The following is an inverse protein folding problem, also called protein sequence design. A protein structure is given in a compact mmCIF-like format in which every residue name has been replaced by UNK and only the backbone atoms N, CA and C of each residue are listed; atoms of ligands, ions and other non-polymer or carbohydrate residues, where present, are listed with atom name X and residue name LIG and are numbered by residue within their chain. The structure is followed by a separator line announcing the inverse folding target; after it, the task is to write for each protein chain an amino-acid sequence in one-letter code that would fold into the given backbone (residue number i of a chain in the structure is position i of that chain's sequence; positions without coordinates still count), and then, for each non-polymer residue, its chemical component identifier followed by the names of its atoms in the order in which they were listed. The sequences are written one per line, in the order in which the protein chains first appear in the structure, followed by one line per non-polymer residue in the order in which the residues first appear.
data_IF_237118802883
#
_entry.id   IF_237118802883
#
_cell.length_a   1.000
_cell.length_b   1.000
_cell.length_c   1.000
_cell.angle_alpha   90.00
_cell.angle_beta   90.00
_cell.angle_gamma   90.00
#
_symmetry.space_group_name_H-M   'P 1'
#
loop_
_entity.id
_entity.type
_entity.pdbx_description
1 polymer ?
#
# COMPACT_ATOMS: atom_id res chain seq x y z
N UNK A 1 -13.52 10.79 -3.16
CA UNK A 1 -12.40 10.08 -3.68
C UNK A 1 -11.91 9.68 -2.99
N UNK A 2 -11.31 8.21 -2.70
CA UNK A 2 -10.44 7.81 -1.58
C UNK A 2 -9.25 8.60 -0.77
N UNK A 3 -8.95 8.65 -0.07
CA UNK A 3 -7.57 9.83 0.51
C UNK A 3 -6.49 8.52 0.26
N UNK A 4 -5.92 8.64 -0.22
CA UNK A 4 -4.21 8.15 -0.25
C UNK A 4 -3.19 9.13 0.30
N UNK A 5 -2.40 8.44 1.40
CA UNK A 5 -1.84 9.63 2.46
C UNK A 5 -0.34 8.86 2.61
N UNK A 6 0.83 9.69 2.15
CA UNK A 6 2.45 9.01 2.40
C UNK A 6 2.72 9.58 2.93
N UNK A 7 3.23 8.50 3.86
CA UNK A 7 4.26 9.24 5.04
C UNK A 7 5.92 8.45 4.47
N UNK A 8 6.76 9.65 4.72
CA UNK A 8 8.25 9.03 4.68
C UNK A 8 8.47 9.39 6.26
N UNK A 9 9.32 8.08 6.23
CA UNK A 9 10.11 8.12 7.89
C UNK A 9 11.37 7.16 7.61
N UNK A 10 12.27 7.90 7.64
CA UNK A 10 13.57 7.22 7.46
C UNK A 10 13.75 6.43 6.10
N UNK A 11 13.69 6.93 4.97
CA UNK A 11 13.40 6.46 3.73
C UNK A 11 12.28 5.67 3.38
N UNK A 12 11.03 5.45 4.38
CA UNK A 12 10.34 4.19 4.63
C UNK A 12 8.98 5.22 3.90
N UNK A 13 8.21 4.90 2.36
CA UNK A 13 7.31 5.31 2.80
C UNK A 13 5.84 4.60 2.93
N UNK A 14 5.32 5.40 3.63
CA UNK A 14 3.84 4.30 4.48
C UNK A 14 2.31 5.12 3.53
N UNK A 15 1.93 3.80 2.81
CA UNK A 15 0.79 4.35 1.78
C UNK A 15 -0.21 3.85 2.74
N UNK A 16 -1.74 4.62 2.78
CA UNK A 16 -2.90 4.17 3.48
C UNK A 16 -4.18 4.07 2.49
N UNK A 17 -4.26 3.56 2.32
CA UNK A 17 -5.46 3.40 1.29
C UNK A 17 -7.16 3.19 1.87
N UNK A 18 -7.97 3.51 1.11
CA UNK A 18 -9.11 3.44 1.91
C UNK A 18 -9.62 2.90 0.59
N UNK A 19 -11.43 2.27 0.89
CA UNK A 19 -12.22 1.55 0.19
C UNK A 19 -12.73 2.37 -1.45
N UNK A 20 -12.49 3.58 -1.27
CA UNK A 20 -12.85 4.40 -2.50
C UNK A 20 -11.57 4.84 -2.88
N UNK A 21 -10.41 4.60 -2.33
CA UNK A 21 -9.07 4.75 -3.05
C UNK A 21 -9.36 4.41 -4.63
N UNK A 22 -8.40 5.00 -5.91
CA UNK A 22 -8.64 5.18 -7.29
C UNK A 22 -7.34 4.08 -7.43
N UNK A 23 -7.51 3.03 -8.03
CA UNK A 23 -6.66 2.47 -8.05
C UNK A 23 -5.51 2.38 -8.96
N UNK A 24 -5.83 3.15 -10.34
CA UNK A 24 -4.63 3.72 -11.19
C UNK A 24 -3.75 4.89 -10.48
N UNK A 25 -4.79 5.45 -9.73
CA UNK A 25 -3.66 7.05 -8.92
C UNK A 25 -2.78 6.09 -8.29
N UNK A 26 -3.56 5.32 -7.14
CA UNK A 26 -2.72 4.27 -6.19
C UNK A 26 -1.40 3.63 -6.72
N UNK A 27 -1.73 2.70 -8.29
CA UNK A 27 -0.44 2.31 -8.62
C UNK A 27 0.11 3.20 -9.07
N UNK A 28 0.28 4.41 -9.26
CA UNK A 28 1.00 5.27 -9.98
C UNK A 28 1.66 5.62 -8.82
N UNK A 29 1.45 5.87 -7.66
CA UNK A 29 1.58 6.09 -6.20
C UNK A 29 2.94 5.37 -5.68
N UNK A 30 2.55 4.07 -6.12
CA UNK A 30 3.46 2.99 -5.52
C UNK A 30 4.40 3.07 -6.14
N UNK A 31 4.22 2.91 -8.00
CA UNK A 31 5.48 3.08 -8.51
C UNK A 31 6.56 4.41 -8.43
N UNK A 32 5.59 5.50 -8.11
CA UNK A 32 7.18 6.72 -7.31
C UNK A 32 7.57 6.18 -6.11
N UNK A 33 6.42 5.44 -5.26
CA UNK A 33 7.17 5.44 -4.25
C UNK A 33 8.38 4.33 -4.06
N UNK A 34 8.20 3.49 -4.68
CA UNK A 34 8.99 2.53 -4.82
C UNK A 34 11.05 2.80 -5.27
N UNK A 35 10.62 3.91 -6.58
CA UNK A 35 11.83 4.54 -7.32
C UNK A 35 12.42 5.67 -6.32
N UNK A 36 11.54 6.03 -5.01
CA UNK A 36 11.87 7.17 -4.03
C UNK A 36 12.10 6.96 -2.73
N UNK A 37 12.28 5.41 -2.63
CA UNK A 37 12.30 5.09 -0.95
C UNK A 37 13.04 3.58 -1.18
N UNK A 38 13.75 4.15 0.51
CA UNK A 38 14.37 2.65 0.61
C UNK A 38 13.72 1.23 0.92
N UNK A 39 12.33 1.58 1.30
CA UNK A 39 10.75 0.79 1.36
C UNK A 39 9.78 1.04 1.12
N UNK A 40 8.78 0.62 0.75
CA UNK A 40 7.31 0.72 0.66
C UNK A 40 6.56 -0.01 1.38
N UNK A 41 5.65 0.62 2.14
CA UNK A 41 4.35 -0.27 2.98
C UNK A 41 3.54 0.55 2.43
N UNK A 42 2.15 -0.55 2.35
CA UNK A 42 1.19 -0.45 1.80
C UNK A 42 0.48 -0.73 2.74
N UNK A 43 -0.77 -0.15 3.73
CA UNK A 43 -1.72 -0.17 4.91
C UNK A 43 -3.07 -0.10 4.42
N UNK A 44 -3.67 -1.39 4.75
CA UNK A 44 -5.80 -0.75 4.23
C UNK A 44 -6.49 -2.32 5.89
N UNK A 45 -7.29 -1.13 6.12
CA UNK A 45 -8.06 -2.09 6.95
C UNK A 45 -9.29 -1.80 6.04
N UNK A 46 -10.02 -3.01 6.27
CA UNK A 46 -10.99 -3.43 5.96
C UNK A 46 -10.99 -4.21 4.62
N UNK A 47 -12.07 -4.77 4.04
CA UNK A 47 -12.06 -5.81 3.09
C UNK A 47 -12.21 -4.86 1.53
N UNK A 48 -12.35 -3.93 1.39
CA UNK A 48 -13.05 -2.91 0.45
C UNK A 48 -11.46 -2.22 0.36
N UNK A 49 -10.90 -1.49 1.45
CA UNK A 49 -9.43 -1.07 1.37
C UNK A 49 -8.83 -2.07 0.95
N UNK A 50 -8.64 -3.34 1.40
CA UNK A 50 -7.58 -4.52 0.96
C UNK A 50 -7.91 -4.98 -0.59
N UNK A 51 -8.82 -4.83 -0.85
CA UNK A 51 -9.36 -5.58 -2.66
C UNK A 51 -8.75 -3.88 -3.57
N UNK A 52 -8.85 -3.07 -3.32
CA UNK A 52 -8.33 -1.80 -3.95
C UNK A 52 -6.59 -1.64 -3.89
N UNK A 53 -6.40 -2.22 -2.98
CA UNK A 53 -4.73 -2.14 -2.27
C UNK A 53 -3.97 -3.59 -3.18
N UNK A 54 -4.66 -4.88 -3.21
CA UNK A 54 -4.73 -5.60 -4.24
C UNK A 54 -4.40 -5.37 -5.89
N UNK A 55 -5.65 -4.53 -6.09
CA UNK A 55 -5.75 -4.22 -7.44
C UNK A 55 -4.39 -3.40 -7.91
N UNK A 56 -4.14 -2.25 -6.88
CA UNK A 56 -3.57 -1.37 -7.27
C UNK A 56 -1.43 -2.13 -7.45
N UNK A 57 -1.23 -2.61 -6.66
CA UNK A 57 0.14 -3.39 -6.61
C UNK A 57 -0.03 -4.16 -7.98
N UNK A 58 -1.49 -5.21 -8.48
CA UNK A 58 -1.30 -5.95 -9.09
C UNK A 58 -1.07 -5.19 -10.64
N UNK A 59 -1.52 -3.98 -10.78
CA UNK A 59 -1.18 -2.60 -11.63
C UNK A 59 0.10 -2.75 -11.90
N UNK A 60 0.66 -2.32 -10.72
CA UNK A 60 2.23 -1.61 -10.38
C UNK A 60 3.59 -2.64 -10.96
N UNK A 61 2.29 -3.99 -10.68
CA UNK A 61 3.32 -5.13 -11.16
C UNK A 61 3.52 -5.22 -12.40
N UNK A 62 2.53 -4.90 -13.12
CA UNK A 62 1.93 -4.56 -15.14
C UNK A 62 3.57 -3.92 -15.34
N UNK A 63 3.41 -2.43 -14.46
CA UNK A 63 4.36 -1.48 -15.26
C UNK A 63 5.58 -1.85 -14.82
N UNK A 64 6.02 -2.80 -13.68
CA UNK A 64 7.64 -2.55 -13.26
C UNK A 64 8.03 -3.92 -14.28
N UNK A 65 7.22 -5.12 -14.63
CA UNK A 65 7.51 -6.04 -15.67
C UNK A 65 8.00 -5.18 -17.02
N UNK A 66 7.11 -4.45 -17.38
CA UNK A 66 7.57 -3.97 -18.76
C UNK A 66 9.05 -3.52 -18.83
N UNK A 67 9.96 -3.09 -17.46
CA UNK A 67 11.11 -2.68 -17.12
C UNK A 67 11.94 -4.11 -17.30
N UNK A 68 11.72 -5.13 -17.37
CA UNK A 68 12.24 -6.15 -16.76
C UNK A 68 12.20 -7.03 -15.75
N UNK A 69 11.33 -5.90 -15.02
CA UNK A 69 11.74 -6.52 -13.25
C UNK A 69 10.22 -6.90 -12.66
N UNK A 70 10.47 -7.50 -11.55
CA UNK A 70 9.41 -7.99 -10.83
C UNK A 70 9.21 -7.13 -9.33
N UNK A 71 7.19 -7.26 -9.13
CA UNK A 71 6.81 -6.96 -7.98
C UNK A 71 7.03 -8.04 -6.47
N UNK A 72 7.40 -7.93 -5.90
CA UNK A 72 6.68 -8.92 -4.69
C UNK A 72 5.89 -8.04 -4.10
N UNK A 73 5.49 -8.95 -3.04
CA UNK A 73 4.83 -8.35 -1.50
C UNK A 73 4.94 -9.30 -0.38
N UNK A 74 5.80 -8.70 0.83
CA UNK A 74 5.60 -9.65 1.88
C UNK A 74 4.44 -9.20 2.98
N UNK A 75 3.65 -10.18 3.09
CA UNK A 75 2.43 -9.57 3.44
C UNK A 75 2.19 -9.70 4.77
N UNK A 76 1.66 -8.95 5.60
CA UNK A 76 1.93 -8.71 7.33
C UNK A 76 0.19 -8.39 7.83
N UNK A 77 0.08 -8.39 9.33
CA UNK A 77 -0.61 -7.21 9.80
C UNK A 77 -0.62 -6.97 10.98
N UNK A 78 -1.16 -6.04 11.09
CA UNK A 78 -0.67 -5.22 12.42
C UNK A 78 -2.28 -4.79 13.14
N UNK A 79 -2.23 -4.91 14.51
CA UNK A 79 -3.74 -3.33 15.07
C UNK A 79 -3.30 -2.75 15.41
N UNK A 80 -4.05 -1.92 15.27
CA UNK A 80 -4.37 0.06 15.77
C UNK A 80 -5.88 -0.28 16.81
N UNK A 81 -5.57 0.22 17.98
CA UNK A 81 -6.83 0.90 18.23
C UNK A 81 -7.23 2.00 17.80
N UNK A 82 -8.88 2.00 18.24
CA UNK A 82 -9.82 2.80 17.35
C UNK A 82 -10.04 4.30 18.12
N UNK A 83 -9.50 5.56 18.04
CA UNK A 83 -9.33 6.51 19.25
C UNK A 83 -10.74 6.83 20.12
N UNK A 84 -10.81 6.52 21.35
CA UNK A 84 -12.55 6.95 22.15
C UNK A 84 -13.11 5.36 21.94
N UNK A 85 -12.31 4.05 21.82
CA UNK A 85 -12.64 2.75 21.63
C UNK A 85 -11.89 2.21 22.19
N UNK A 86 -12.76 0.96 23.02
CA UNK A 86 -11.39 -0.48 23.27
C UNK A 86 -11.39 -1.47 22.31
N UNK A 87 -12.06 -1.03 21.07
CA UNK A 87 -12.31 -1.83 20.25
C UNK A 87 -10.85 -1.56 18.90
N UNK A 88 -10.08 -2.81 18.84
CA UNK A 88 -9.01 -3.16 18.08
C UNK A 88 -9.31 -3.19 16.30
N UNK A 89 -8.82 -2.72 15.41
CA UNK A 89 -8.69 -3.10 14.16
C UNK A 89 -7.61 -3.98 13.37
N UNK A 90 -7.53 -4.76 12.76
CA UNK A 90 -6.65 -5.28 12.26
C UNK A 90 -6.47 -4.41 10.76
N UNK A 91 -5.05 -3.96 10.48
CA UNK A 91 -4.67 -3.49 8.99
C UNK A 91 -4.13 -4.52 8.53
N UNK A 92 -4.15 -4.66 7.48
CA UNK A 92 -3.29 -5.40 6.51
C UNK A 92 -2.34 -4.41 5.81
N UNK A 93 -0.81 -5.32 6.16
CA UNK A 93 0.10 -4.60 5.50
C UNK A 93 0.65 -5.43 4.50
N UNK A 94 0.93 -4.57 3.22
CA UNK A 94 1.94 -5.49 2.24
C UNK A 94 3.50 -4.47 2.22
N UNK A 95 4.40 -5.15 2.12
CA UNK A 95 5.73 -4.33 2.01
C UNK A 95 5.74 -4.83 0.68
N UNK A 96 6.27 -3.71 -0.71
CA UNK A 96 7.03 -4.11 -1.52
C UNK A 96 7.86 -4.00 -1.80
N UNK A 97 8.38 -4.98 -2.91
CA UNK A 97 9.67 -5.57 -3.23
C UNK A 97 9.85 -5.70 -4.63
N UNK A 98 10.28 -4.87 -5.09
CA UNK A 98 11.17 -4.68 -6.30
C UNK A 98 12.45 -5.35 -6.84
N UNK A 99 12.57 -6.40 -7.89
CA UNK A 99 13.09 -7.17 -8.13
C UNK A 99 13.94 -7.21 -9.66
#
# INVERSE_FOLDING_TARGET
MGKTENTNTEGVTIVHVSSDTNVQKLAGSLLTATENSTAVEVRAIGAGAVNQMYKAIASARGYVARKGRDLYIRPGFDEVIEEGSEKTKTVMVARLIVM
#
